data_IF_066536733074
#
_entry.id   IF_066536733074
#
_cell.length_a   1.000
_cell.length_b   1.000
_cell.length_c   1.000
_cell.angle_alpha   90.00
_cell.angle_beta   90.00
_cell.angle_gamma   90.00
#
_symmetry.space_group_name_H-M   'P 1'
#
loop_
_entity.id
_entity.type
_entity.pdbx_description
1 polymer ?
#
# COMPACT_ATOMS: atom_id res chain seq x y z
N UNK A 1 -24.38 -10.91 -21.37
CA UNK A 1 -24.19 -10.96 -20.21
C UNK A 1 -23.18 -9.99 -19.52
N UNK A 2 -23.34 -9.46 -19.48
CA UNK A 2 -22.49 -7.80 -18.57
C UNK A 2 -22.31 -8.32 -17.22
N UNK A 3 -21.08 -8.74 -17.21
CA UNK A 3 -20.55 -8.91 -15.72
C UNK A 3 -20.20 -7.26 -15.31
N UNK A 4 -21.28 -6.65 -14.25
CA UNK A 4 -20.84 -5.44 -13.45
C UNK A 4 -19.82 -6.35 -12.63
N UNK A 5 -18.28 -5.47 -13.23
CA UNK A 5 -17.23 -5.83 -12.33
C UNK A 5 -17.67 -4.48 -10.84
N UNK A 6 -17.93 -5.20 -10.01
CA UNK A 6 -18.15 -4.75 -8.58
C UNK A 6 -16.65 -4.63 -8.01
N UNK A 7 -16.54 -2.91 -8.64
CA UNK A 7 -15.00 -2.49 -7.84
C UNK A 7 -15.18 -2.10 -6.69
N UNK A 8 -15.24 -2.62 -5.45
CA UNK A 8 -14.86 -2.46 -3.91
C UNK A 8 -13.69 -1.77 -3.84
N UNK A 9 -14.08 -0.20 -3.38
CA UNK A 9 -12.90 0.74 -3.07
C UNK A 9 -13.14 1.39 -1.67
N UNK A 10 -12.24 1.73 -0.89
CA UNK A 10 -11.50 2.30 0.11
C UNK A 10 -11.01 3.17 0.32
N UNK A 11 -11.27 5.24 1.15
CA UNK A 11 -10.42 5.67 0.72
C UNK A 11 -10.28 6.81 2.25
N UNK A 12 -9.05 6.45 2.35
CA UNK A 12 -8.85 8.04 3.75
C UNK A 12 -7.83 8.97 3.18
N UNK A 13 -7.91 10.15 3.97
CA UNK A 13 -6.99 11.14 4.09
C UNK A 13 -6.74 11.41 6.13
N UNK A 14 -5.23 11.07 5.77
CA UNK A 14 -4.75 11.05 7.13
C UNK A 14 -3.44 12.02 7.16
N UNK A 15 -3.36 12.38 8.67
CA UNK A 15 -2.35 13.16 8.49
C UNK A 15 -0.70 12.73 8.59
N UNK A 16 0.20 13.32 8.43
CA UNK A 16 1.57 12.74 7.74
C UNK A 16 2.02 12.30 9.41
N UNK A 17 1.78 11.26 10.29
CA UNK A 17 2.39 11.87 11.42
C UNK A 17 2.10 9.85 11.81
N UNK A 18 2.79 10.34 13.07
CA UNK A 18 3.37 8.16 13.11
C UNK A 18 1.83 7.70 13.48
N UNK A 19 0.92 8.47 14.14
CA UNK A 19 -0.55 8.36 14.69
C UNK A 19 -1.49 7.86 13.62
N UNK A 20 -1.48 8.61 12.02
CA UNK A 20 -1.86 8.70 10.94
C UNK A 20 -1.55 7.22 10.43
N UNK A 21 -0.48 7.04 10.53
CA UNK A 21 0.47 5.77 9.68
C UNK A 21 -0.35 4.40 10.57
N UNK A 22 -0.33 4.58 11.88
CA UNK A 22 -1.11 3.45 12.82
C UNK A 22 -2.63 3.31 12.39
N UNK A 23 -3.48 4.65 12.12
CA UNK A 23 -4.56 4.83 11.88
C UNK A 23 -4.85 4.21 10.76
N UNK A 24 -4.07 4.20 9.68
CA UNK A 24 -3.86 3.90 8.28
C UNK A 24 -3.86 2.19 8.13
N UNK A 25 -3.26 1.76 8.84
CA UNK A 25 -3.10 -0.20 9.18
C UNK A 25 -4.64 -0.35 9.82
N UNK A 26 -4.69 0.13 10.99
CA UNK A 26 -5.88 -0.38 11.50
C UNK A 26 -7.28 -0.45 10.38
N UNK A 27 -7.22 0.78 10.14
CA UNK A 27 -8.41 0.99 8.79
C UNK A 27 -8.94 0.02 8.09
N UNK A 28 -7.06 0.05 7.41
CA UNK A 28 -7.32 -1.01 6.23
C UNK A 28 -7.57 -2.35 6.68
N UNK A 29 -6.86 -2.86 7.56
CA UNK A 29 -6.82 -3.94 7.95
C UNK A 29 -8.32 -4.28 8.76
N UNK A 30 -9.55 -3.46 9.05
CA UNK A 30 -10.58 -3.27 9.35
C UNK A 30 -11.99 -4.05 7.57
N UNK A 31 -11.09 -3.03 6.84
CA UNK A 31 -11.54 -2.96 5.26
C UNK A 31 -11.11 -4.37 4.63
N UNK A 32 -10.16 -4.87 5.06
CA UNK A 32 -10.14 -5.81 4.12
C UNK A 32 -10.59 -7.17 4.87
N UNK A 33 -10.77 -7.46 6.36
CA UNK A 33 -11.96 -7.95 7.05
C UNK A 33 -13.21 -8.01 6.36
N UNK A 34 -14.11 -6.99 6.20
CA UNK A 34 -15.26 -6.48 5.72
C UNK A 34 -15.22 -6.52 3.94
N UNK A 35 -14.17 -7.23 3.29
CA UNK A 35 -14.25 -7.54 2.20
C UNK A 35 -13.80 -9.01 2.28
N UNK A 36 -13.50 -9.60 3.14
CA UNK A 36 -13.58 -11.07 3.16
C UNK A 36 -12.36 -11.76 2.76
N UNK A 37 -11.21 -10.29 2.44
CA UNK A 37 -9.87 -10.94 2.07
C UNK A 37 -9.03 -11.14 3.40
N UNK A 38 -7.70 -11.66 2.54
CA UNK A 38 -6.75 -11.91 2.97
C UNK A 38 -5.74 -11.00 4.02
N UNK A 39 -5.87 -10.77 5.35
CA UNK A 39 -4.81 -9.33 5.76
C UNK A 39 -3.26 -9.64 5.09
N UNK A 40 -2.82 -10.99 4.86
CA UNK A 40 -1.35 -11.15 4.74
C UNK A 40 -1.40 -11.37 3.79
N UNK A 41 -0.15 -10.50 2.66
CA UNK A 41 0.79 -9.63 2.95
C UNK A 41 0.01 -7.92 3.01
N UNK A 42 -1.18 -7.95 2.94
CA UNK A 42 -1.79 -6.35 2.99
C UNK A 42 -1.29 -5.51 3.66
N UNK A 43 -1.58 -5.99 4.98
CA UNK A 43 -1.93 -5.32 6.00
C UNK A 43 -0.26 -4.76 6.69
N UNK A 44 0.69 -5.33 6.04
CA UNK A 44 2.39 -4.99 6.15
C UNK A 44 2.32 -4.23 5.17
N UNK A 45 2.23 -4.39 3.76
CA UNK A 45 2.32 -3.26 2.91
C UNK A 45 1.64 -1.96 3.10
N UNK A 46 0.79 -1.97 3.30
CA UNK A 46 -0.20 -0.49 4.21
C UNK A 46 0.79 -0.15 5.52
N UNK A 47 0.96 -0.96 6.22
CA UNK A 47 2.02 -0.35 7.03
C UNK A 47 3.24 0.44 6.74
N UNK A 48 3.99 -0.55 6.12
CA UNK A 48 5.38 0.36 5.57
C UNK A 48 5.27 1.19 4.45
N UNK A 49 3.75 1.44 3.50
CA UNK A 49 3.67 2.15 2.42
C UNK A 49 3.14 3.76 3.45
N UNK A 50 2.34 3.51 4.40
CA UNK A 50 2.39 4.43 5.40
C UNK A 50 2.79 5.46 6.52
N UNK A 51 3.81 4.76 7.13
CA UNK A 51 5.22 5.20 7.65
C UNK A 51 5.93 5.87 7.32
N UNK A 52 6.54 5.50 5.90
CA UNK A 52 7.01 5.42 4.40
C UNK A 52 6.49 7.60 4.26
N UNK A 53 5.15 7.54 3.99
CA UNK A 53 4.33 8.86 3.75
C UNK A 53 4.85 9.61 4.79
N UNK A 54 4.05 9.19 6.39
CA UNK A 54 4.31 9.96 7.62
C UNK A 54 6.07 10.31 7.80
N UNK A 55 7.03 9.19 7.73
CA UNK A 55 8.31 9.87 7.81
C UNK A 55 8.88 10.73 6.31
N UNK A 56 8.37 10.05 5.36
CA UNK A 56 9.29 10.74 3.90
C UNK A 56 8.42 12.05 3.71
N UNK A 57 7.03 12.01 3.62
CA UNK A 57 6.25 12.64 2.70
C UNK A 57 5.73 13.88 3.76
N UNK A 58 6.59 14.59 4.70
CA UNK A 58 6.43 15.98 5.73
C UNK A 58 6.80 16.82 4.61
N UNK A 59 5.37 17.50 4.14
CA UNK A 59 5.11 18.40 4.38
C UNK A 59 4.59 19.25 5.84
N UNK A 60 4.27 20.64 6.18
CA UNK A 60 3.62 20.89 7.04
C UNK A 60 2.27 20.95 6.46
N UNK A 61 0.74 20.79 7.44
CA UNK A 61 -0.49 20.67 6.98
C UNK A 61 -0.76 20.13 5.65
N UNK A 62 -0.17 19.17 5.69
CA UNK A 62 -0.48 18.14 4.02
C UNK A 62 -0.62 16.78 4.12
N UNK A 63 -2.06 15.67 4.40
CA UNK A 63 -2.45 14.50 4.49
C UNK A 63 -1.88 13.93 3.41
N UNK A 64 -2.17 12.56 3.28
CA UNK A 64 -1.70 11.71 2.52
C UNK A 64 -2.71 10.98 2.63
N UNK A 65 -3.22 10.00 1.19
CA UNK A 65 -4.05 9.19 1.04
C UNK A 65 -3.76 7.90 0.79
N UNK A 66 -4.79 7.26 1.58
CA UNK A 66 -4.79 5.87 1.24
C UNK A 66 -6.11 5.57 0.35
N UNK A 67 -5.31 4.85 -0.66
CA UNK A 67 -6.87 4.39 -1.46
C UNK A 67 -6.63 2.35 -1.35
N UNK A 68 -7.62 1.60 -1.07
CA UNK A 68 -7.66 0.21 -1.18
C UNK A 68 -8.81 0.00 -2.38
N UNK A 69 -8.28 -0.70 -2.99
CA UNK A 69 -9.34 -1.27 -4.63
C UNK A 69 -9.14 -2.61 -5.16
N UNK A 70 -10.33 -3.44 -5.38
CA UNK A 70 -10.06 -4.57 -5.95
C UNK A 70 -10.26 -4.46 -7.14
N UNK A 71 -9.67 -5.07 -8.13
CA UNK A 71 -10.03 -5.30 -9.41
C UNK A 71 -9.59 -7.39 -9.89
N UNK A 72 -10.62 -7.74 -10.37
CA UNK A 72 -10.63 -9.14 -10.35
C UNK A 72 -9.91 -9.43 -8.92
N UNK A 73 -9.28 -10.49 -8.92
CA UNK A 73 -8.58 -11.10 -7.87
C UNK A 73 -7.19 -10.51 -7.61
N UNK A 74 -6.92 -8.77 -7.60
CA UNK A 74 -5.99 -8.02 -7.60
C UNK A 74 -6.27 -7.11 -6.67
N UNK A 75 -6.02 -6.93 -5.27
CA UNK A 75 -5.83 -5.93 -4.55
C UNK A 75 -4.82 -5.10 -4.51
N UNK A 76 -5.32 -3.53 -4.77
CA UNK A 76 -4.63 -2.50 -5.41
C UNK A 76 -4.06 -1.64 -4.37
N UNK A 77 -3.27 -1.61 -3.44
CA UNK A 77 -2.73 -0.53 -2.68
C UNK A 77 -2.12 0.88 -2.33
N UNK A 78 -2.77 2.01 -2.44
CA UNK A 78 -2.45 3.35 -3.10
C UNK A 78 -1.60 3.71 -1.82
N UNK A 79 -0.51 4.73 -1.62
CA UNK A 79 -0.38 5.66 -1.20
C UNK A 79 0.24 6.84 -1.79
N UNK A 80 -0.89 8.16 -1.50
CA UNK A 80 -0.44 9.41 -2.20
C UNK A 80 -0.14 10.05 -1.28
N UNK A 81 1.44 11.11 -1.19
CA UNK A 81 1.78 11.92 -0.52
C UNK A 81 1.97 13.16 -1.38
N UNK A 82 2.37 14.60 -1.24
CA UNK A 82 2.33 15.56 -1.51
C UNK A 82 3.69 16.12 -1.56
N UNK A 83 4.74 14.97 -1.76
CA UNK A 83 5.90 15.12 -1.85
C UNK A 83 6.81 14.73 -3.13
N UNK A 84 6.77 15.22 -4.73
CA UNK A 84 7.08 14.61 -5.42
C UNK A 84 8.97 15.14 -5.42
N UNK A 85 9.31 15.37 -4.97
CA UNK A 85 10.99 16.07 -4.80
C UNK A 85 12.42 15.03 -4.21
N UNK A 86 11.31 13.66 -3.77
CA UNK A 86 12.11 12.56 -3.43
C UNK A 86 11.09 11.25 -4.05
N UNK A 87 11.69 10.60 -4.97
CA UNK A 87 11.11 9.56 -5.13
C UNK A 87 11.80 8.65 -4.40
N UNK A 88 11.05 7.33 -4.00
CA UNK A 88 11.33 6.29 -2.63
C UNK A 88 12.54 5.24 -3.87
N UNK A 89 13.42 5.28 -2.85
CA UNK A 89 14.81 4.69 -3.88
C UNK A 89 14.97 3.02 -3.31
N UNK A 90 14.95 2.27 -3.82
CA UNK A 90 15.31 0.75 -3.67
C UNK A 90 17.02 0.98 -3.31
N UNK A 91 18.08 1.94 -2.85
CA UNK A 91 18.98 1.53 -2.07
C UNK A 91 19.53 0.51 -1.39
N UNK A 92 20.40 -0.17 -1.59
CA UNK A 92 20.84 -0.74 -0.18
C UNK A 92 21.21 -0.12 1.03
N UNK A 93 20.15 -0.13 1.63
CA UNK A 93 20.84 1.39 2.97
C UNK A 93 21.81 0.42 3.66
N UNK A 94 22.90 2.19 3.62
CA UNK A 94 24.45 1.66 4.56
C UNK A 94 23.22 0.91 6.11
N UNK A 95 23.65 0.11 6.82
CA UNK A 95 23.05 -0.62 8.10
C UNK A 95 22.50 -0.15 8.83
N UNK A 96 23.05 1.41 8.75
CA UNK A 96 22.57 2.27 10.00
C UNK A 96 20.79 3.27 9.25
N UNK A 97 20.26 3.25 8.09
CA UNK A 97 19.75 4.02 7.60
C UNK A 97 18.35 3.44 7.35
N UNK A 98 17.48 3.79 8.65
CA UNK A 98 16.25 2.93 8.90
C UNK A 98 14.94 3.11 7.67
N UNK A 99 15.67 4.82 6.51
CA UNK A 99 14.50 4.82 5.41
C UNK A 99 14.55 3.74 4.32
N UNK A 100 14.91 2.79 4.45
CA UNK A 100 15.55 1.89 3.49
C UNK A 100 14.43 0.31 3.88
N UNK A 101 14.07 0.06 4.66
CA UNK A 101 13.87 -1.40 5.10
C UNK A 101 12.65 -1.69 4.93
N UNK A 102 11.46 -0.65 4.92
CA UNK A 102 10.05 -0.90 4.53
C UNK A 102 9.77 -0.37 3.01
N UNK A 103 10.31 -0.09 2.22
CA UNK A 103 10.51 -0.65 0.78
C UNK A 103 11.10 -1.67 0.41
N UNK A 104 11.91 -2.62 0.93
CA UNK A 104 12.10 -4.06 0.91
C UNK A 104 11.28 -5.26 1.55
N UNK A 105 10.68 -4.84 2.67
CA UNK A 105 9.42 -5.54 2.79
C UNK A 105 8.21 -5.49 1.89
N UNK A 106 7.75 -4.11 1.53
CA UNK A 106 7.25 -4.19 0.28
C UNK A 106 7.33 -4.74 -1.10
N UNK A 107 8.62 -4.85 -1.39
CA UNK A 107 9.38 -5.38 -2.89
C UNK A 107 9.56 -6.92 -2.32
N UNK A 108 9.55 -7.43 -1.03
CA UNK A 108 9.60 -9.08 -0.79
C UNK A 108 8.09 -9.25 -0.87
N UNK A 109 6.85 -8.66 -0.40
CA UNK A 109 5.77 -8.98 -0.46
C UNK A 109 4.60 -8.87 -1.21
N UNK A 110 4.75 -7.85 -2.00
CA UNK A 110 4.13 -7.45 -3.18
C UNK A 110 4.28 -8.57 -4.61
N UNK A 111 3.05 -8.83 -5.60
CA UNK A 111 3.76 -9.47 -6.60
C UNK A 111 4.19 -8.02 -7.72
N UNK A 112 3.66 -6.90 -7.46
CA UNK A 112 3.97 -5.90 -8.30
C UNK A 112 3.82 -4.54 -7.34
N UNK A 113 5.19 -3.59 -7.46
CA UNK A 113 4.55 -2.67 -6.51
C UNK A 113 5.25 -0.95 -7.63
N UNK A 114 5.40 0.01 -6.95
CA UNK A 114 5.96 1.30 -8.14
C UNK A 114 6.02 2.30 -7.65
N UNK A 115 5.76 3.41 -8.20
CA UNK A 115 5.55 4.64 -8.01
C UNK A 115 5.23 5.45 -9.04
N UNK A 116 4.02 6.04 -8.84
CA UNK A 116 3.36 7.35 -10.02
C UNK A 116 3.64 8.45 -9.96
N UNK A 117 4.22 9.38 -10.80
CA UNK A 117 4.08 10.74 -10.36
C UNK A 117 2.73 11.28 -10.77
N UNK A 118 2.02 12.15 -9.89
CA UNK A 118 0.65 13.06 -9.94
C UNK A 118 1.38 14.31 -10.60
N UNK A 119 0.30 15.47 -10.68
CA UNK A 119 0.75 16.41 -10.83
C UNK A 119 1.53 16.97 -9.73
N UNK A 120 2.25 18.09 -9.85
CA UNK A 120 3.30 18.07 -8.71
C UNK A 120 2.26 18.75 -7.44
N UNK A 121 2.57 18.91 -6.18
CA UNK A 121 3.67 17.72 -6.02
C UNK A 121 3.69 16.20 -5.09
N UNK A 122 2.62 16.23 -6.33
CA UNK A 122 1.98 14.73 -5.78
C UNK A 122 2.59 13.34 -6.19
N UNK A 123 3.07 12.32 -5.40
CA UNK A 123 3.27 10.74 -5.85
C UNK A 123 2.48 10.27 -5.34
N UNK A 124 1.88 8.84 -5.68
CA UNK A 124 1.51 7.31 -5.29
C UNK A 124 3.17 6.30 -5.30
N UNK A 125 2.83 5.80 -4.40
CA UNK A 125 3.97 4.97 -4.39
C UNK A 125 2.33 3.72 -3.99
N UNK A 126 2.30 2.25 -5.00
CA UNK A 126 1.61 1.47 -4.74
C UNK A 126 1.55 0.01 -4.79
N UNK A 127 1.38 -0.91 -4.70
CA UNK A 127 1.94 -1.97 -4.35
C UNK A 127 0.17 -2.58 -5.05
N UNK A 128 0.50 -4.34 -5.34
CA UNK A 128 -0.36 -4.93 -6.05
C UNK A 128 0.07 -6.24 -5.01
N UNK A 129 -1.42 -7.00 -4.70
CA UNK A 129 -1.53 -8.55 -4.00
C UNK A 129 -2.51 -8.65 -4.63
N UNK A 130 -2.31 -10.38 -4.65
CA UNK A 130 -3.33 -11.60 -5.94
C UNK A 130 -4.24 -11.83 -4.04
N UNK A 131 -5.44 -11.32 -4.45
CA UNK A 131 -6.26 -11.63 -2.84
C UNK A 131 -6.75 -13.35 -3.20
N UNK A 132 -6.15 -14.05 -3.66
CA UNK A 132 -6.48 -15.77 -4.17
C UNK A 132 -8.15 -16.04 -3.70
N UNK A 133 -8.36 -16.94 -4.35
CA UNK A 133 -9.51 -17.42 -3.96
C UNK A 133 -9.24 -18.22 -2.57
N UNK A 134 -9.95 -18.02 -1.87
CA UNK A 134 -9.89 -19.43 -0.38
C UNK A 134 -10.60 -20.24 -1.27
N UNK A 135 -9.70 -21.79 -1.72
CA UNK A 135 -10.20 -22.48 -2.93
C UNK A 135 -8.79 -22.72 -3.40
N UNK A 136 -8.19 -23.95 -2.91
CA UNK A 136 -7.71 -24.94 -4.31
C UNK A 136 -6.32 -24.37 -4.21
N UNK A 137 -5.53 -24.32 -3.08
CA UNK A 137 -3.55 -24.56 -3.88
C UNK A 137 -3.51 -25.90 -4.07
N UNK A 138 -3.77 -25.94 -4.76
CA UNK A 138 -3.60 -27.14 -5.51
C UNK A 138 -1.98 -27.52 -5.49
N UNK A 139 -1.40 -28.43 -4.87
CA UNK A 139 0.01 -28.57 -4.94
C UNK A 139 0.33 -29.38 -6.20
N UNK A 140 1.11 -28.80 -7.56
CA UNK A 140 1.42 -29.58 -8.23
C UNK A 140 2.66 -30.94 -7.92
N UNK A 141 2.18 -32.20 -8.69
CA UNK A 141 2.93 -33.31 -8.05
C UNK A 141 3.97 -32.75 -9.47
N UNK A 142 5.45 -32.70 -9.37
CA UNK A 142 6.36 -34.01 -8.16
C UNK A 142 7.37 -33.00 -8.20
#
# INVERSE_FOLDING_TARGET
MNQEIAVRNFSLQLSPTPRGARLARLLATEQLRAWGLPLHPAEHIVAELAANAATHGRAPGRDFRLLLYVVDDTLRIEVTDTRADRLPRTAPAALDAESGRGLLIVDALADRWGVTQGPPPRKTVWAEVTTGETGSRLVPPR
#
